data_IF_535037679604
#
_entry.id   IF_535037679604
#
_cell.length_a   1.000
_cell.length_b   1.000
_cell.length_c   1.000
_cell.angle_alpha   90.00
_cell.angle_beta   90.00
_cell.angle_gamma   90.00
#
_symmetry.space_group_name_H-M   'P 1'
#
loop_
_entity.id
_entity.type
_entity.pdbx_description
1 polymer ?
#
# COMPACT_ATOMS: atom_id res chain seq x y z
N UNK A 1 5.73 -14.84 -5.87
CA UNK A 1 6.67 -15.90 -7.22
C UNK A 1 7.73 -14.89 -7.10
N UNK A 2 8.80 -15.30 -6.87
CA UNK A 2 10.27 -14.98 -7.24
C UNK A 2 10.43 -14.97 -7.95
N UNK A 3 10.72 -14.30 -9.03
CA UNK A 3 11.24 -13.62 -10.18
C UNK A 3 12.57 -13.45 -9.60
N UNK A 4 13.52 -14.96 -9.34
CA UNK A 4 15.05 -14.95 -8.99
C UNK A 4 16.19 -14.65 -9.95
N UNK A 5 15.89 -15.51 -11.00
CA UNK A 5 17.00 -16.15 -12.47
C UNK A 5 16.20 -16.14 -13.14
N UNK A 6 15.06 -16.12 -14.26
CA UNK A 6 14.70 -16.03 -15.09
C UNK A 6 14.69 -14.77 -16.15
N UNK A 7 14.56 -13.32 -15.85
CA UNK A 7 14.96 -11.94 -16.91
C UNK A 7 16.49 -11.86 -17.39
N UNK A 8 17.42 -12.46 -16.69
CA UNK A 8 18.53 -12.08 -17.02
C UNK A 8 18.73 -13.40 -18.66
N UNK A 9 18.43 -14.41 -18.18
CA UNK A 9 18.34 -15.75 -19.42
C UNK A 9 17.52 -15.55 -20.36
N UNK A 10 16.54 -14.48 -20.41
CA UNK A 10 15.68 -14.10 -21.55
C UNK A 10 15.91 -13.29 -22.37
N UNK A 11 16.71 -12.42 -21.52
CA UNK A 11 17.16 -10.74 -22.13
C UNK A 11 18.24 -11.20 -23.14
N UNK A 12 19.52 -12.13 -22.86
CA UNK A 12 20.19 -12.72 -22.92
C UNK A 12 20.54 -13.70 -24.15
N UNK A 13 19.03 -13.94 -24.36
CA UNK A 13 18.63 -15.11 -25.29
C UNK A 13 17.75 -14.55 -26.60
N UNK A 14 17.01 -13.00 -26.16
CA UNK A 14 16.21 -12.37 -26.96
C UNK A 14 17.86 -11.64 -27.96
N UNK A 15 18.79 -11.25 -27.28
CA UNK A 15 19.68 -10.58 -27.87
C UNK A 15 20.39 -11.22 -28.90
N UNK A 16 20.90 -13.10 -29.21
CA UNK A 16 22.04 -13.38 -29.66
C UNK A 16 21.10 -13.77 -31.23
N UNK A 17 20.17 -12.56 -31.92
CA UNK A 17 19.80 -12.73 -33.36
C UNK A 17 20.50 -11.88 -34.27
N UNK A 18 21.33 -12.03 -35.26
CA UNK A 18 22.22 -11.53 -36.34
C UNK A 18 22.67 -9.96 -35.92
N UNK A 19 24.39 -10.07 -36.41
CA UNK A 19 25.25 -10.73 -37.26
C UNK A 19 26.13 -10.11 -37.52
N UNK A 20 27.78 -11.15 -38.06
CA UNK A 20 28.86 -10.99 -38.87
C UNK A 20 29.35 -9.90 -39.12
N UNK A 21 29.11 -8.53 -38.38
CA UNK A 21 30.46 -7.35 -38.09
C UNK A 21 30.87 -7.15 -37.25
N UNK A 22 31.86 -6.07 -36.92
CA UNK A 22 33.06 -6.85 -36.11
C UNK A 22 32.79 -5.64 -35.03
N UNK A 23 32.12 -4.45 -35.09
CA UNK A 23 31.74 -3.61 -34.53
C UNK A 23 30.44 -3.92 -33.45
N UNK A 24 29.56 -4.55 -34.40
CA UNK A 24 28.56 -5.25 -33.88
C UNK A 24 28.72 -6.54 -32.73
N UNK A 25 29.92 -6.86 -32.95
CA UNK A 25 29.93 -8.02 -32.00
C UNK A 25 30.94 -7.89 -30.90
N UNK A 26 31.63 -6.43 -31.31
CA UNK A 26 32.13 -5.71 -29.80
C UNK A 26 30.84 -5.10 -28.65
N UNK A 27 30.13 -4.62 -29.54
CA UNK A 27 28.58 -3.92 -28.78
C UNK A 27 28.08 -5.49 -28.07
N UNK A 28 27.50 -6.75 -28.61
CA UNK A 28 27.04 -7.11 -28.07
C UNK A 28 27.97 -8.05 -26.92
N UNK A 29 29.56 -8.57 -27.09
CA UNK A 29 30.58 -8.51 -26.25
C UNK A 29 30.01 -7.80 -24.74
N UNK A 30 30.19 -6.77 -25.06
CA UNK A 30 29.93 -5.22 -24.25
C UNK A 30 28.47 -5.47 -23.40
N UNK A 31 27.49 -5.50 -24.09
CA UNK A 31 26.64 -5.66 -23.48
C UNK A 31 26.29 -7.18 -22.39
N UNK A 32 26.67 -8.14 -23.21
CA UNK A 32 26.71 -9.40 -22.40
C UNK A 32 27.55 -9.30 -20.94
N UNK A 33 28.66 -8.44 -21.38
CA UNK A 33 29.42 -8.24 -20.24
C UNK A 33 28.78 -7.75 -19.02
N UNK A 34 28.05 -6.70 -19.16
CA UNK A 34 27.34 -5.86 -18.61
C UNK A 34 26.17 -6.30 -17.63
N UNK A 35 25.44 -7.44 -18.37
CA UNK A 35 24.19 -7.90 -18.03
C UNK A 35 25.03 -9.30 -17.39
N UNK A 36 26.40 -9.78 -17.12
CA UNK A 36 26.40 -10.61 -16.62
C UNK A 36 27.27 -9.74 -14.69
N UNK A 37 27.71 -8.85 -14.93
CA UNK A 37 28.31 -8.02 -14.29
C UNK A 37 27.08 -7.46 -13.53
N UNK A 38 25.83 -7.16 -13.74
CA UNK A 38 24.25 -6.73 -13.05
C UNK A 38 23.65 -8.35 -12.66
N UNK A 39 23.58 -9.14 -12.52
CA UNK A 39 23.41 -10.39 -12.29
C UNK A 39 23.56 -10.55 -11.28
N UNK A 40 25.28 -10.53 -11.57
CA UNK A 40 26.41 -11.33 -9.77
C UNK A 40 26.12 -10.05 -9.09
N UNK A 41 26.25 -8.67 -9.32
CA UNK A 41 25.72 -7.61 -8.45
C UNK A 41 24.53 -7.84 -7.50
N UNK A 42 23.70 -8.17 -8.41
CA UNK A 42 22.08 -8.78 -7.75
C UNK A 42 22.00 -9.91 -6.89
N UNK A 43 23.39 -11.33 -7.21
CA UNK A 43 23.19 -12.25 -6.55
C UNK A 43 23.44 -11.63 -5.44
N UNK A 44 24.61 -11.14 -5.20
CA UNK A 44 25.71 -10.88 -3.84
C UNK A 44 25.10 -10.01 -3.10
N UNK A 45 23.88 -9.43 -3.48
CA UNK A 45 22.84 -8.08 -2.73
C UNK A 45 23.24 -6.99 -2.97
N UNK A 46 24.20 -6.83 -3.74
CA UNK A 46 24.16 -5.12 -3.85
C UNK A 46 23.46 -4.69 -5.49
N UNK A 47 22.41 -3.97 -5.26
CA UNK A 47 21.39 -3.78 -5.77
C UNK A 47 21.74 -1.99 -6.38
N UNK A 48 22.61 -1.07 -5.67
CA UNK A 48 23.17 -0.23 -6.24
C UNK A 48 24.10 -0.19 -7.66
N UNK A 49 24.91 -1.24 -7.23
CA UNK A 49 25.56 -1.60 -8.43
C UNK A 49 25.36 -2.14 -9.37
N UNK A 50 24.46 -3.20 -9.14
CA UNK A 50 23.19 -3.75 -10.13
C UNK A 50 22.60 -2.70 -11.10
N UNK A 51 22.19 -1.93 -10.59
CA UNK A 51 21.37 -0.85 -11.49
C UNK A 51 22.51 0.26 -12.09
N UNK A 52 23.84 0.61 -11.52
CA UNK A 52 25.36 0.92 -12.34
C UNK A 52 25.05 0.23 -13.42
N UNK A 53 25.36 -1.07 -13.40
CA UNK A 53 25.74 -1.63 -14.64
C UNK A 53 24.21 -1.95 -16.12
N UNK A 54 23.22 -1.85 -14.99
CA UNK A 54 22.24 -1.69 -15.84
C UNK A 54 22.00 -0.36 -16.20
N UNK A 55 22.26 0.75 -15.96
CA UNK A 55 22.31 1.99 -16.23
C UNK A 55 23.48 2.47 -17.63
N UNK A 56 24.42 1.73 -17.56
CA UNK A 56 25.99 1.45 -18.44
C UNK A 56 24.83 0.90 -19.90
N UNK A 57 23.85 -0.22 -19.62
CA UNK A 57 23.24 -0.32 -20.75
C UNK A 57 22.43 0.33 -21.19
N UNK A 58 21.97 1.36 -20.74
CA UNK A 58 20.44 2.01 -21.22
C UNK A 58 21.25 3.45 -21.96
N UNK A 59 22.55 3.41 -22.02
CA UNK A 59 23.47 4.48 -22.55
C UNK A 59 23.93 3.83 -24.05
N UNK A 60 23.73 2.69 -24.57
CA UNK A 60 23.82 1.86 -25.74
C UNK A 60 22.13 2.00 -26.82
N UNK A 61 22.67 1.69 -27.85
CA UNK A 61 21.50 1.78 -29.09
C UNK A 61 20.73 0.03 -28.24
N UNK A 62 19.36 0.90 -27.69
CA UNK A 62 18.59 -0.54 -27.51
C UNK A 62 17.30 -0.84 -28.48
N UNK A 63 17.08 -1.97 -28.34
CA UNK A 63 15.72 -1.85 -29.13
C UNK A 63 14.39 -1.74 -28.11
N UNK A 64 13.33 -1.25 -28.47
CA UNK A 64 12.10 -0.87 -27.51
C UNK A 64 12.22 -1.74 -26.48
N UNK A 65 12.20 -3.52 -27.09
CA UNK A 65 11.85 -4.48 -26.35
C UNK A 65 12.70 -4.47 -25.14
N UNK A 66 14.02 -4.81 -25.85
CA UNK A 66 15.73 -4.44 -24.63
C UNK A 66 15.42 -3.32 -23.58
N UNK A 67 15.06 -1.93 -24.63
CA UNK A 67 15.19 -1.18 -23.47
C UNK A 67 14.00 -1.33 -21.97
N UNK A 68 13.46 -1.45 -22.27
CA UNK A 68 11.58 -1.96 -21.61
C UNK A 68 12.45 -3.04 -20.14
N UNK A 69 13.13 -4.14 -20.98
CA UNK A 69 13.45 -5.44 -20.06
C UNK A 69 14.63 -4.64 -18.88
N UNK A 70 15.26 -3.75 -19.70
CA UNK A 70 16.96 -2.82 -18.65
C UNK A 70 16.33 -2.52 -17.89
N UNK A 71 14.74 -1.48 -18.25
CA UNK A 71 14.55 -0.14 -17.16
C UNK A 71 13.90 -0.98 -16.19
N UNK A 72 12.87 -2.59 -16.47
CA UNK A 72 12.13 -3.07 -15.48
C UNK A 72 13.26 -4.10 -14.60
N UNK A 73 14.89 -4.06 -14.82
CA UNK A 73 15.55 -5.03 -13.84
C UNK A 73 16.35 -4.13 -13.14
N UNK A 74 16.45 -2.71 -14.05
CA UNK A 74 16.96 -1.29 -12.79
C UNK A 74 16.11 -0.79 -12.00
N UNK A 75 15.03 -0.36 -12.22
CA UNK A 75 13.48 -0.14 -11.72
C UNK A 75 13.44 -1.45 -9.96
N UNK A 76 13.60 -2.74 -10.55
CA UNK A 76 13.98 -3.79 -9.47
C UNK A 76 14.95 -3.56 -8.94
N UNK A 77 16.09 -3.59 -9.45
CA UNK A 77 17.68 -3.21 -8.36
C UNK A 77 17.25 -1.76 -7.37
N UNK A 78 17.19 -0.72 -7.89
CA UNK A 78 16.60 0.65 -7.41
C UNK A 78 15.20 0.35 -5.70
N UNK A 79 14.63 -0.26 -6.37
CA UNK A 79 13.80 -0.70 -5.69
C UNK A 79 14.20 -1.62 -4.20
N UNK A 80 15.18 -2.49 -4.80
CA UNK A 80 15.93 -3.80 -3.85
C UNK A 80 17.10 -2.32 -3.09
N UNK A 81 17.39 -1.15 -3.19
CA UNK A 81 18.15 -0.83 -3.02
C UNK A 81 17.64 -0.10 -1.99
N UNK A 82 16.72 0.59 -1.89
CA UNK A 82 15.40 1.29 -0.97
C UNK A 82 15.07 3.02 -1.74
N UNK A 83 15.92 2.97 -3.05
CA UNK A 83 15.83 4.23 -4.00
C UNK A 83 14.46 3.99 -4.77
N UNK A 84 13.48 4.42 -3.88
CA UNK A 84 12.14 4.46 -4.37
C UNK A 84 11.46 5.28 -5.80
N UNK A 85 12.33 6.38 -5.80
CA UNK A 85 11.86 7.93 -7.35
C UNK A 85 12.43 7.03 -8.38
N UNK A 86 14.01 6.95 -8.13
CA UNK A 86 14.48 5.88 -9.38
C UNK A 86 13.75 4.31 -9.53
N UNK A 87 13.28 4.34 -8.60
CA UNK A 87 12.73 2.72 -9.52
C UNK A 87 11.61 3.22 -10.14
N UNK A 88 10.52 4.18 -9.17
CA UNK A 88 8.93 4.63 -10.04
C UNK A 88 9.53 5.54 -11.04
N UNK A 89 10.87 6.00 -11.45
CA UNK A 89 11.15 6.38 -12.93
C UNK A 89 11.44 5.80 -13.71
N UNK A 90 12.43 4.56 -13.34
CA UNK A 90 12.49 3.44 -14.66
C UNK A 90 11.25 2.43 -15.02
N UNK A 91 10.40 2.53 -14.22
CA UNK A 91 9.29 1.49 -14.04
C UNK A 91 7.96 2.92 -15.08
N UNK A 92 8.38 4.15 -14.88
CA UNK A 92 7.02 4.41 -15.61
C UNK A 92 7.96 4.67 -16.84
N UNK A 93 8.94 4.92 -17.04
CA UNK A 93 10.68 4.85 -18.54
C UNK A 93 9.54 3.74 -19.34
N UNK A 94 9.88 2.26 -18.27
CA UNK A 94 9.70 0.99 -18.72
C UNK A 94 7.90 0.64 -19.31
N UNK A 95 7.16 1.62 -19.09
CA UNK A 95 5.82 1.29 -19.16
C UNK A 95 5.76 2.75 -20.50
N UNK A 96 6.58 3.38 -20.96
CA UNK A 96 6.58 4.60 -21.62
C UNK A 96 7.10 3.44 -22.92
N UNK A 97 8.09 2.57 -23.10
CA UNK A 97 8.31 1.85 -24.32
C UNK A 97 7.15 1.53 -25.12
N UNK A 98 5.68 1.23 -24.12
CA UNK A 98 4.61 0.40 -25.11
C UNK A 98 5.04 -1.20 -24.80
N UNK A 99 5.81 -1.46 -24.82
CA UNK A 99 6.11 -3.39 -25.06
C UNK A 99 5.71 -4.07 -23.80
N UNK A 100 5.09 -3.34 -22.82
CA UNK A 100 4.55 -4.17 -21.61
C UNK A 100 3.35 -5.05 -22.13
N UNK A 101 3.18 -6.30 -21.53
CA UNK A 101 2.42 -6.84 -21.73
C UNK A 101 1.46 -6.59 -20.57
N UNK A 102 -0.24 -6.51 -20.75
CA UNK A 102 -1.21 -6.11 -20.01
C UNK A 102 -1.19 -6.47 -18.87
N UNK A 103 -0.46 -8.15 -18.21
CA UNK A 103 -0.10 -8.05 -17.27
C UNK A 103 1.17 -7.72 -16.06
N UNK A 104 2.48 -7.75 -17.02
CA UNK A 104 3.50 -6.33 -16.90
C UNK A 104 3.16 -5.20 -16.19
N UNK A 105 2.01 -4.32 -17.12
CA UNK A 105 1.73 -3.08 -16.78
C UNK A 105 0.84 -3.18 -15.39
N UNK A 106 -0.13 -4.17 -15.06
CA UNK A 106 -0.78 -4.19 -14.21
C UNK A 106 0.36 -4.23 -12.98
N UNK A 107 1.26 -5.29 -12.96
CA UNK A 107 2.46 -5.62 -11.90
C UNK A 107 3.24 -4.24 -11.88
N UNK A 108 3.25 -3.17 -12.64
CA UNK A 108 4.22 -2.08 -12.57
C UNK A 108 3.79 -1.47 -11.88
N UNK A 109 2.25 -0.93 -12.51
CA UNK A 109 1.44 0.24 -11.64
C UNK A 109 0.97 -0.04 -10.16
N UNK A 110 0.89 -1.57 -10.10
CA UNK A 110 0.94 -2.26 -8.35
C UNK A 110 1.93 -1.64 -8.09
N UNK A 111 3.28 -2.36 -8.57
CA UNK A 111 4.69 -2.03 -7.39
C UNK A 111 5.06 -0.67 -7.13
N UNK A 112 4.37 0.46 -8.30
CA UNK A 112 4.49 1.74 -8.16
C UNK A 112 3.22 2.08 -7.16
N UNK A 113 2.30 2.03 -6.79
CA UNK A 113 1.24 2.49 -5.77
C UNK A 113 2.14 1.77 -4.47
N UNK A 114 2.29 0.68 -4.76
CA UNK A 114 2.94 -0.02 -3.18
C UNK A 114 3.85 0.69 -2.64
N UNK A 115 4.96 1.39 -3.74
CA UNK A 115 5.75 2.00 -3.24
C UNK A 115 5.48 3.46 -2.47
N UNK A 116 4.77 4.15 -3.20
CA UNK A 116 3.81 5.35 -2.90
C UNK A 116 3.18 5.66 -1.26
N UNK A 117 2.25 4.28 -0.92
CA UNK A 117 1.66 3.80 0.66
C UNK A 117 2.64 3.42 1.07
N UNK A 118 4.13 2.91 1.11
CA UNK A 118 4.82 2.86 1.72
C UNK A 118 5.48 4.09 2.06
N UNK A 119 5.82 5.34 1.76
CA UNK A 119 6.20 6.35 1.81
C UNK A 119 5.38 7.42 2.02
N UNK A 120 4.09 6.59 2.27
CA UNK A 120 2.95 8.00 2.72
C UNK A 120 2.68 8.63 2.01
N UNK A 121 2.77 8.76 0.60
CA UNK A 121 2.73 9.70 -0.84
C UNK A 121 1.45 9.70 -1.45
N UNK A 122 0.51 9.95 -0.47
CA UNK A 122 -1.21 10.04 -0.95
C UNK A 122 -1.10 10.32 -2.78
N UNK A 123 -0.83 11.33 -2.63
CA UNK A 123 -1.40 12.03 -3.99
C UNK A 123 -0.85 11.40 -5.31
N UNK A 124 0.51 10.64 -5.18
CA UNK A 124 1.51 10.14 -6.14
C UNK A 124 0.50 8.43 -6.03
N UNK A 125 -0.06 7.67 -5.39
CA UNK A 125 -1.10 6.37 -4.95
C UNK A 125 -2.08 7.09 -5.87
N UNK A 126 -2.89 8.38 -5.65
CA UNK A 126 -4.24 8.76 -6.30
C UNK A 126 -4.15 9.08 -7.62
N UNK A 127 -3.22 9.57 -8.71
CA UNK A 127 -2.75 9.93 -10.02
C UNK A 127 -2.86 8.50 -10.58
N UNK A 128 -1.94 7.17 -9.63
CA UNK A 128 -2.16 6.40 -10.30
C UNK A 128 -3.32 5.23 -10.48
N UNK A 129 -3.98 5.58 -9.18
CA UNK A 129 -5.58 4.98 -9.17
C UNK A 129 -6.54 5.86 -10.11
N UNK A 130 -6.83 7.09 -9.97
CA UNK A 130 -7.37 7.47 -10.78
C UNK A 130 -7.58 7.19 -12.62
N UNK A 131 -6.40 7.32 -12.82
CA UNK A 131 -5.16 7.14 -14.11
C UNK A 131 -5.32 5.66 -14.22
N UNK A 132 -5.90 4.95 -13.72
CA UNK A 132 -6.00 3.13 -13.97
C UNK A 132 -6.31 2.23 -15.57
N UNK A 133 -5.26 2.35 -16.60
CA UNK A 133 -5.92 2.25 -17.92
C UNK A 133 -6.11 1.20 -18.44
N UNK A 134 -6.64 0.01 -17.22
CA UNK A 134 -6.70 -1.37 -17.60
C UNK A 134 -8.04 -2.03 -16.77
N UNK A 135 -8.72 -2.88 -18.11
CA UNK A 135 -9.49 -3.58 -17.44
C UNK A 135 -9.48 -4.34 -16.16
N UNK A 136 -8.85 -4.80 -15.81
CA UNK A 136 -8.21 -5.34 -14.40
C UNK A 136 -8.67 -4.38 -13.84
N UNK A 137 -9.12 -4.80 -12.20
CA UNK A 137 -9.02 -3.52 -11.31
C UNK A 137 -7.85 -3.56 -10.80
N UNK A 138 -6.84 -1.98 -10.32
CA UNK A 138 -6.22 -1.58 -9.24
C UNK A 138 -6.50 -3.24 -7.95
N UNK A 139 -4.83 -3.53 -7.34
CA UNK A 139 -4.59 -4.19 -6.29
C UNK A 139 -5.60 -3.76 -5.08
N UNK A 140 -6.19 -4.39 -4.08
CA UNK A 140 -6.96 -4.06 -2.48
C UNK A 140 -6.30 -3.00 -1.87
N UNK A 141 -4.79 -2.89 -1.98
CA UNK A 141 -3.96 -2.58 -0.89
C UNK A 141 -4.22 -1.12 -0.95
N UNK A 142 -3.03 -0.20 -2.17
CA UNK A 142 -3.62 0.77 -2.34
C UNK A 142 -4.85 1.75 -3.05
N UNK A 143 -6.09 1.18 -3.06
CA UNK A 143 -7.58 1.76 -2.90
C UNK A 143 -7.73 1.95 -1.42
N UNK A 144 -7.21 0.65 -0.54
CA UNK A 144 -7.84 0.77 0.51
C UNK A 144 -6.99 1.61 1.63
N UNK A 145 -5.66 1.86 0.81
CA UNK A 145 -4.93 2.77 1.59
C UNK A 145 -5.17 4.79 1.61
N UNK A 146 -5.89 4.62 -0.27
CA UNK A 146 -6.90 6.15 0.04
C UNK A 146 -8.30 5.84 0.58
N UNK A 147 -8.80 4.84 0.60
CA UNK A 147 -10.28 4.72 1.66
C UNK A 147 -9.59 5.42 2.91
N UNK A 148 -8.66 4.62 3.22
CA UNK A 148 -8.57 5.06 4.94
C UNK A 148 -7.65 6.25 5.03
N UNK A 149 -6.95 6.42 4.21
CA UNK A 149 -6.53 8.33 4.39
C UNK A 149 -7.45 9.44 4.16
N UNK A 150 -8.11 9.15 2.92
CA UNK A 150 -9.76 10.28 3.37
C UNK A 150 -10.24 10.45 4.35
N UNK A 151 -10.60 8.71 4.64
CA UNK A 151 -11.16 8.87 5.86
C UNK A 151 -10.83 9.33 7.28
N UNK A 152 -9.24 9.33 7.52
CA UNK A 152 -8.68 10.15 8.58
C UNK A 152 -8.73 11.36 8.85
N UNK A 153 -8.87 12.36 7.10
CA UNK A 153 -9.20 13.40 6.87
C UNK A 153 -10.78 13.73 7.24
N UNK A 154 -11.14 13.27 7.38
CA UNK A 154 -12.53 13.24 7.54
C UNK A 154 -13.48 13.65 6.25
N UNK A 155 -12.91 13.51 5.38
CA UNK A 155 -13.54 13.48 3.76
C UNK A 155 -13.94 12.11 3.54
N UNK A 156 -15.51 11.72 3.81
CA UNK A 156 -15.96 10.65 3.90
C UNK A 156 -16.58 10.49 2.45
N UNK A 157 -16.72 11.51 1.47
CA UNK A 157 -17.51 11.41 0.51
C UNK A 157 -16.42 10.48 -0.98
N UNK A 158 -15.04 11.47 -0.68
CA UNK A 158 -13.79 11.04 -1.05
C UNK A 158 -13.43 9.64 -0.44
N UNK A 159 -13.34 9.37 0.49
CA UNK A 159 -12.85 7.78 0.90
C UNK A 159 -13.99 6.85 0.68
N UNK A 160 -15.46 6.99 0.23
CA UNK A 160 -16.68 6.36 -0.34
C UNK A 160 -16.63 5.82 -1.66
N UNK A 161 -15.77 6.51 -2.69
CA UNK A 161 -15.40 6.59 -3.84
C UNK A 161 -14.12 5.45 -3.91
N UNK A 162 -13.34 5.63 -2.93
CA UNK A 162 -12.44 4.68 -3.27
C UNK A 162 -12.60 3.03 -2.00
N UNK A 163 -13.99 3.24 -1.34
CA UNK A 163 -14.13 2.29 -0.55
C UNK A 163 -15.10 1.16 -1.31
N UNK A 164 -16.02 2.01 -2.72
CA UNK A 164 -16.79 1.27 -3.44
C UNK A 164 -16.49 0.11 -3.81
N UNK A 165 -15.34 0.04 -4.75
CA UNK A 165 -14.99 -0.98 -5.74
C UNK A 165 -14.49 -2.50 -4.85
N UNK A 166 -14.03 -2.18 -3.28
CA UNK A 166 -12.97 -2.70 -2.06
C UNK A 166 -14.22 -4.00 -1.96
N UNK A 167 -15.57 -3.62 -1.54
CA UNK A 167 -16.33 -4.38 -0.96
C UNK A 167 -17.08 -5.46 -2.37
N UNK A 168 -16.47 -5.15 -3.63
CA UNK A 168 -16.41 -6.43 -4.46
C UNK A 168 -15.49 -7.34 -4.48
N UNK A 169 -14.14 -7.37 -3.30
CA UNK A 169 -13.43 -8.03 -3.33
C UNK A 169 -13.25 -9.25 -2.05
N UNK A 170 -14.68 -10.29 -2.27
CA UNK A 170 -15.46 -10.87 -1.59
C UNK A 170 -14.23 -12.36 -0.75
N UNK A 171 -13.22 -12.10 -1.70
CA UNK A 171 -12.29 -13.44 -1.42
C UNK A 171 -11.44 -12.87 -0.67
N UNK A 172 -11.15 -11.98 -0.17
CA UNK A 172 -10.16 -10.92 0.39
C UNK A 172 -10.48 -11.44 2.06
N UNK A 173 -9.64 -11.67 2.29
CA UNK A 173 -9.17 -12.23 4.07
C UNK A 173 -9.71 -10.54 4.36
N UNK A 174 -9.74 -9.45 4.20
CA UNK A 174 -9.85 -7.90 4.10
C UNK A 174 -11.68 -8.07 4.22
N UNK A 175 -12.06 -8.48 3.38
CA UNK A 175 -13.51 -8.48 3.27
C UNK A 175 -14.44 -7.64 3.84
N UNK A 176 -14.26 -8.01 5.58
CA UNK A 176 -14.98 -7.88 6.63
C UNK A 176 -14.60 -6.05 7.11
N UNK A 177 -13.37 -5.83 6.74
CA UNK A 177 -12.57 -4.71 7.16
C UNK A 177 -12.99 -3.63 6.74
N UNK A 178 -13.54 -4.24 4.22
CA UNK A 178 -14.04 -3.16 3.82
C UNK A 178 -15.25 -3.09 3.91
N UNK A 179 -16.56 -4.18 4.83
CA UNK A 179 -17.86 -4.01 4.66
C UNK A 179 -17.99 -2.88 5.66
N UNK A 180 -16.91 -2.96 6.93
CA UNK A 180 -16.86 -2.48 8.38
C UNK A 180 -16.79 -0.95 7.97
N UNK A 181 -15.71 -0.64 7.36
CA UNK A 181 -15.20 0.67 6.36
C UNK A 181 -16.68 1.32 5.71
N UNK A 182 -16.90 0.63 4.60
CA UNK A 182 -18.11 1.16 3.98
C UNK A 182 -19.96 1.24 4.46
N UNK A 183 -19.95 0.51 5.59
CA UNK A 183 -20.99 1.06 6.45
C UNK A 183 -20.88 1.97 7.71
N UNK A 184 -19.26 2.05 8.16
CA UNK A 184 -19.00 3.18 8.62
C UNK A 184 -19.20 4.51 8.14
N UNK A 185 -18.70 4.90 6.63
CA UNK A 185 -18.71 5.82 5.80
C UNK A 185 -20.33 6.20 5.70
N UNK A 186 -21.14 5.47 5.26
CA UNK A 186 -22.35 5.30 4.52
C UNK A 186 -23.23 5.78 5.56
N UNK A 187 -22.94 5.18 7.31
CA UNK A 187 -23.65 6.01 8.19
C UNK A 187 -23.73 7.50 8.89
N UNK A 188 -22.10 8.10 7.80
CA UNK A 188 -21.42 9.06 8.55
C UNK A 188 -22.01 10.07 7.59
N UNK A 189 -21.89 9.82 6.52
CA UNK A 189 -22.61 10.65 4.89
C UNK A 189 -24.33 10.80 5.07
N UNK A 190 -24.65 9.52 6.07
CA UNK A 190 -26.28 9.38 6.21
C UNK A 190 -26.99 9.43 4.64
N UNK A 191 -26.41 8.34 4.45
CA UNK A 191 -26.49 7.47 2.72
C UNK A 191 -27.45 6.44 2.98
N UNK A 192 -29.00 6.28 3.74
CA UNK A 192 -29.54 5.24 4.49
C UNK A 192 -29.86 4.43 3.11
N UNK A 193 -30.03 4.60 1.70
CA UNK A 193 -30.64 4.09 0.63
C UNK A 193 -29.38 2.71 0.50
N UNK A 194 -27.44 3.52 0.72
CA UNK A 194 -26.96 2.46 0.09
C UNK A 194 -26.70 1.23 1.34
N UNK A 195 -26.86 2.28 2.38
CA UNK A 195 -26.91 1.19 3.76
C UNK A 195 -27.79 -0.18 4.00
N UNK A 196 -29.07 0.31 3.11
CA UNK A 196 -30.08 -0.82 2.55
C UNK A 196 -29.53 -1.67 1.82
N UNK A 197 -29.32 -1.26 0.86
CA UNK A 197 -28.64 -2.37 -0.70
C UNK A 197 -27.62 -2.96 -0.12
N UNK A 198 -26.64 -2.37 0.60
CA UNK A 198 -25.22 -2.98 1.15
C UNK A 198 -25.84 -3.95 1.86
N UNK A 199 -26.60 -3.91 3.36
CA UNK A 199 -27.15 -4.98 4.13
C UNK A 199 -28.03 -6.13 3.43
N UNK A 200 -28.53 -5.99 2.39
CA UNK A 200 -29.05 -6.67 1.27
C UNK A 200 -28.60 -7.58 0.66
N UNK A 201 -27.48 -6.73 0.12
CA UNK A 201 -26.20 -7.76 -0.22
C UNK A 201 -24.95 -8.88 0.01
N UNK A 202 -24.86 -8.13 1.30
CA UNK A 202 -23.99 -8.72 2.23
C UNK A 202 -24.69 -9.46 3.74
N UNK A 203 -25.85 -9.74 3.73
CA UNK A 203 -26.68 -9.63 4.99
C UNK A 203 -26.45 -10.44 6.13
N UNK A 204 -25.84 -11.50 5.67
CA UNK A 204 -25.06 -12.62 7.21
C UNK A 204 -23.53 -11.85 7.90
N UNK A 205 -22.64 -11.13 6.65
CA UNK A 205 -21.86 -10.69 7.01
C UNK A 205 -22.15 -9.23 7.73
N UNK A 206 -23.11 -8.73 7.39
CA UNK A 206 -23.02 -7.28 8.01
C UNK A 206 -24.15 -7.44 9.11
N UNK A 207 -25.04 -8.59 9.44
CA UNK A 207 -25.30 -8.64 10.78
C UNK A 207 -24.43 -9.43 11.84
N UNK A 208 -23.28 -9.71 11.74
CA UNK A 208 -22.12 -10.64 12.30
C UNK A 208 -21.51 -9.08 12.86
N UNK A 209 -21.21 -8.05 11.51
CA UNK A 209 -20.63 -6.51 12.13
C UNK A 209 -21.58 -5.66 13.20
N UNK A 210 -22.87 -5.89 12.47
CA UNK A 210 -23.86 -4.72 13.52
C UNK A 210 -23.71 -5.72 14.88
N UNK A 211 -24.13 -7.39 15.19
CA UNK A 211 -24.16 -7.50 16.25
C UNK A 211 -23.20 -7.68 17.34
N UNK A 212 -22.01 -7.59 16.82
CA UNK A 212 -20.56 -7.26 17.26
C UNK A 212 -20.65 -5.82 17.69
N UNK A 213 -21.06 -5.03 16.93
CA UNK A 213 -21.31 -3.51 17.06
C UNK A 213 -21.73 -3.34 18.73
N UNK A 214 -22.98 -4.43 18.88
CA UNK A 214 -24.18 -3.95 19.91
C UNK A 214 -23.84 -4.34 20.99
N UNK A 215 -22.16 -5.06 21.46
CA UNK A 215 -21.67 -5.71 22.30
C UNK A 215 -20.45 -5.31 22.66
N UNK A 216 -19.49 -4.73 21.74
CA UNK A 216 -18.44 -4.50 21.83
C UNK A 216 -18.17 -3.58 21.17
N UNK A 217 -17.31 -1.99 21.14
CA UNK A 217 -16.80 -1.46 20.22
C UNK A 217 -15.39 -1.47 19.23
N UNK A 218 -16.14 -2.11 17.82
CA UNK A 218 -15.95 -2.43 16.70
C UNK A 218 -14.88 -1.30 15.62
N UNK A 219 -13.91 -1.55 15.99
CA UNK A 219 -13.16 -0.50 15.39
C UNK A 219 -13.36 -0.59 13.55
N UNK A 220 -13.68 1.02 13.03
CA UNK A 220 -13.96 0.74 11.37
C UNK A 220 -12.00 1.51 10.79
N UNK A 221 -11.75 2.46 11.56
CA UNK A 221 -10.54 2.25 11.24
C UNK A 221 -9.36 2.74 12.54
N UNK A 222 -8.43 1.69 12.36
CA UNK A 222 -7.48 1.92 13.22
C UNK A 222 -5.86 2.10 12.84
N UNK A 223 -5.39 2.89 13.08
CA UNK A 223 -3.79 3.64 12.53
C UNK A 223 -3.17 2.68 13.90
N UNK A 224 -1.64 1.98 13.63
CA UNK A 224 -0.80 1.80 14.24
C UNK A 224 -0.53 2.66 15.13
N UNK A 225 0.21 2.22 16.48
CA UNK A 225 1.07 3.83 16.48
C UNK A 225 2.56 3.91 16.49
N UNK A 226 3.15 4.81 16.05
CA UNK A 226 4.16 5.64 15.63
C UNK A 226 5.21 5.41 17.24
N UNK A 227 6.21 5.05 16.87
CA UNK A 227 7.44 4.62 17.82
C UNK A 227 8.13 5.81 18.31
N UNK A 228 8.13 6.65 19.31
CA UNK A 228 8.47 7.94 19.10
C UNK A 228 10.34 7.89 18.95
N UNK A 229 10.64 8.63 18.00
CA UNK A 229 11.95 8.71 18.12
C UNK A 229 12.76 8.56 19.35
N UNK A 230 12.78 9.64 20.11
CA UNK A 230 13.89 9.15 21.51
C UNK A 230 13.33 7.92 21.74
N UNK A 231 12.41 7.53 22.00
CA UNK A 231 12.39 6.24 22.78
C UNK A 231 12.98 4.72 22.04
N UNK A 232 13.22 5.05 20.65
CA UNK A 232 13.54 4.29 19.66
C UNK A 232 15.16 4.61 19.90
N UNK A 233 15.61 5.53 20.09
CA UNK A 233 17.03 6.00 20.18
C UNK A 233 17.72 5.15 21.56
N UNK A 234 16.87 5.26 22.67
CA UNK A 234 17.43 4.73 24.15
C UNK A 234 16.80 3.52 23.95
N UNK A 235 16.44 2.80 23.25
CA UNK A 235 15.94 1.72 23.15
C UNK A 235 14.54 1.04 24.39
N UNK A 236 13.66 2.00 24.74
CA UNK A 236 12.76 2.29 25.57
C UNK A 236 11.62 1.67 24.91
N UNK A 237 11.07 0.36 25.58
CA UNK A 237 9.88 -0.05 25.56
C UNK A 237 8.72 0.05 26.39
N UNK A 238 7.27 -0.06 26.23
CA UNK A 238 6.35 0.31 27.17
C UNK A 238 5.44 0.23 26.47
N UNK A 239 4.01 0.18 27.12
CA UNK A 239 2.26 0.24 27.13
C UNK A 239 1.92 1.39 27.91
N UNK A 240 0.69 1.60 26.77
CA UNK A 240 -0.36 2.70 27.36
C UNK A 240 -1.66 1.88 27.41
N UNK A 241 -2.21 2.35 28.99
CA UNK A 241 -3.77 1.56 28.41
C UNK A 241 -4.80 2.86 28.32
N UNK A 242 -5.50 3.04 27.04
CA UNK A 242 -5.68 3.99 26.56
C UNK A 242 -7.58 3.86 27.04
N UNK A 243 -7.92 5.03 27.89
CA UNK A 243 -9.88 5.20 28.17
C UNK A 243 -10.48 6.59 26.89
N UNK A 244 -11.20 5.90 26.43
CA UNK A 244 -11.81 7.39 25.57
C UNK A 244 -13.61 7.01 25.13
N UNK A 245 -14.23 8.31 25.08
CA UNK A 245 -15.36 7.84 24.17
C UNK A 245 -15.31 7.85 22.74
N UNK A 246 -16.96 7.13 22.27
CA UNK A 246 -16.89 7.53 21.06
C UNK A 246 -18.21 8.27 20.78
N UNK A 247 -18.09 9.47 19.65
CA UNK A 247 -19.17 9.98 19.64
C UNK A 247 -20.28 9.46 18.51
N UNK A 248 -21.33 10.11 17.87
CA UNK A 248 -22.07 9.73 17.35
C UNK A 248 -21.95 9.49 15.59
N UNK A 249 -21.13 9.98 15.12
CA UNK A 249 -20.28 10.09 13.99
C UNK A 249 -19.27 8.77 14.24
N UNK A 250 -19.07 8.38 15.24
CA UNK A 250 -17.46 7.13 15.53
C UNK A 250 -16.20 7.79 15.52
N UNK A 251 -16.52 9.13 16.20
CA UNK A 251 -15.08 9.40 16.51
C UNK A 251 -14.78 9.75 17.67
N UNK A 252 -13.07 9.52 18.04
CA UNK A 252 -13.28 9.27 19.62
C UNK A 252 -12.49 10.51 20.04
N UNK A 253 -13.11 11.08 21.52
CA UNK A 253 -13.29 12.23 22.56
C UNK A 253 -12.85 11.44 23.90
N UNK A 254 -12.66 12.25 24.67
CA UNK A 254 -12.10 12.49 25.64
C UNK A 254 -10.96 11.71 26.19
N UNK A 255 -9.80 11.45 25.44
CA UNK A 255 -9.26 10.31 26.09
C UNK A 255 -8.25 10.67 26.71
N UNK A 256 -7.65 9.51 27.45
CA UNK A 256 -6.97 9.57 28.68
C UNK A 256 -5.58 8.30 28.11
N UNK A 257 -4.57 8.54 28.80
CA UNK A 257 -3.84 7.47 28.35
C UNK A 257 -3.49 7.47 30.13
N UNK A 258 -2.92 6.03 30.02
CA UNK A 258 -2.02 5.66 31.44
C UNK A 258 -1.07 4.75 30.87
N UNK A 259 0.20 5.54 31.28
CA UNK A 259 1.44 5.14 30.84
C UNK A 259 2.66 4.43 30.91
N UNK A 260 3.21 3.29 30.90
CA UNK A 260 4.07 2.56 31.81
C UNK A 260 5.34 3.86 31.76
N UNK A 261 5.14 4.79 30.83
CA UNK A 261 6.20 5.47 30.19
C UNK A 261 5.91 7.17 29.77
N UNK A 262 5.87 8.33 30.48
CA UNK A 262 5.35 9.35 30.15
C UNK A 262 5.83 9.93 28.47
N UNK A 263 7.21 9.32 28.22
CA UNK A 263 7.22 9.27 26.49
C UNK A 263 6.70 8.89 25.52
N UNK A 264 5.66 7.97 25.82
CA UNK A 264 4.49 7.09 24.95
C UNK A 264 3.19 8.39 24.82
N UNK A 265 3.07 8.80 26.06
CA UNK A 265 1.60 9.14 26.24
C UNK A 265 0.99 10.17 24.85
N UNK A 266 1.71 11.72 24.88
CA UNK A 266 1.48 12.23 23.26
C UNK A 266 1.38 11.20 22.31
N UNK A 267 1.75 10.36 22.05
CA UNK A 267 1.91 9.62 20.48
C UNK A 267 0.48 8.70 20.44
N UNK A 268 0.41 8.33 21.85
CA UNK A 268 -0.50 6.94 22.21
C UNK A 268 -2.08 7.74 21.90
N UNK A 269 -2.03 9.80 22.99
CA UNK A 269 -3.39 9.91 22.40
C UNK A 269 -3.53 10.62 21.31
N UNK A 270 -2.68 10.73 20.39
CA UNK A 270 -2.74 11.52 19.09
C UNK A 270 -2.85 10.29 17.85
N UNK A 271 -2.53 9.02 18.14
CA UNK A 271 -2.93 7.93 17.52
C UNK A 271 -4.22 7.71 17.50
N UNK A 272 -5.08 7.69 19.22
CA UNK A 272 -6.60 7.62 19.37
C UNK A 272 -7.11 8.65 18.53
N UNK A 273 -6.63 9.68 18.97
CA UNK A 273 -7.79 10.62 18.01
C UNK A 273 -7.93 10.46 17.06
N UNK A 274 -7.05 9.85 16.02
CA UNK A 274 -7.45 9.19 14.56
C UNK A 274 -8.16 8.22 14.09
N UNK A 275 -8.78 7.59 15.88
CA UNK A 275 -9.37 6.49 15.22
C UNK A 275 -10.62 6.52 15.26
N UNK A 276 -11.52 5.39 14.23
CA UNK A 276 -12.94 5.55 14.31
C UNK A 276 -13.80 4.26 14.48
N UNK A 277 -14.65 4.30 14.82
CA UNK A 277 -15.47 2.79 15.11
C UNK A 277 -17.24 3.24 14.65
N UNK A 278 -17.46 1.94 14.51
CA UNK A 278 -19.02 1.85 14.39
C UNK A 278 -19.49 2.70 15.44
N UNK A 279 -20.71 3.33 15.15
CA UNK A 279 -21.06 4.19 15.98
C UNK A 279 -22.32 3.29 16.56
N UNK A 280 -22.81 2.74 17.79
CA UNK A 280 -24.15 2.19 18.15
C UNK A 280 -25.01 2.69 17.53
N UNK A 281 -25.83 1.36 16.71
CA UNK A 281 -27.19 2.00 16.57
C UNK A 281 -28.82 1.50 17.67
N UNK A 282 -28.91 1.88 17.76
CA UNK A 282 -30.42 1.76 18.84
C UNK A 282 -31.80 2.38 18.19
N UNK A 283 -32.52 1.69 18.26
CA UNK A 283 -33.71 2.25 17.06
C UNK A 283 -33.53 2.59 16.14
N UNK A 284 -32.59 2.82 15.53
CA UNK A 284 -32.47 3.61 13.76
C UNK A 284 -31.33 4.63 13.97
N UNK A 285 -30.95 4.87 15.37
CA UNK A 285 -30.40 6.15 15.89
C UNK A 285 -28.61 5.60 15.78
N UNK A 286 -27.90 6.51 15.54
CA UNK A 286 -26.72 6.59 16.43
C UNK A 286 -26.64 6.91 17.72
N UNK A 287 -25.97 6.18 18.59
CA UNK A 287 -25.71 6.84 19.74
C UNK A 287 -24.16 6.74 20.06
N UNK A 288 -23.77 7.48 21.68
CA UNK A 288 -22.28 7.89 21.47
C UNK A 288 -21.86 6.30 22.43
N UNK A 289 -20.70 6.14 22.37
CA UNK A 289 -19.97 5.36 23.61
C UNK A 289 -19.47 5.67 24.82
N UNK A 290 -19.15 5.35 25.84
CA UNK A 290 -18.56 6.33 26.90
C UNK A 290 -17.09 5.15 27.19
N UNK A 291 -16.08 5.35 27.55
CA UNK A 291 -15.63 4.21 28.86
C UNK A 291 -14.69 3.08 27.99
N UNK A 292 -14.41 3.46 26.25
CA UNK A 292 -13.79 2.39 25.59
C UNK A 292 -12.42 1.89 26.18
N UNK A 293 -11.79 1.07 26.50
CA UNK A 293 -10.62 0.78 26.68
C UNK A 293 -9.31 -0.16 26.02
N UNK A 294 -8.16 0.13 25.99
CA UNK A 294 -7.49 -0.66 24.80
C UNK A 294 -6.07 -0.67 25.21
N UNK A 295 -5.14 -1.31 25.23
CA UNK A 295 -4.01 -1.22 25.13
C UNK A 295 -2.67 -0.95 24.00
N UNK A 296 -2.66 0.48 24.09
CA UNK A 296 -1.33 0.13 22.82
C UNK A 296 0.30 -0.22 23.37
N UNK A 297 0.96 -1.26 22.57
CA UNK A 297 2.06 -1.39 22.79
C UNK A 297 3.22 -0.74 22.27
N UNK A 298 4.68 -0.95 22.65
CA UNK A 298 5.48 -0.21 22.11
C UNK A 298 6.38 -1.41 22.52
N UNK A 299 6.98 -2.18 21.18
CA UNK A 299 7.81 -3.07 21.34
C UNK A 299 8.86 -2.59 20.37
N UNK A 300 10.14 -2.75 20.14
CA UNK A 300 11.10 -2.87 19.10
C UNK A 300 11.25 -3.81 17.93
N UNK A 301 10.60 -4.79 18.22
CA UNK A 301 10.44 -6.09 17.42
C UNK A 301 9.33 -6.11 16.11
N UNK A 302 8.75 -5.00 16.41
CA UNK A 302 7.29 -4.75 15.21
C UNK A 302 7.67 -3.48 14.40
#
# INVERSE_FOLDING_TARGET
MTYRNAPFAILAALLLCVSAASAAQDDAERMNALLGAADKATASGNHETAAEYLGQLLNMELRPVERFEVLLMRGNAYKAAGNTELAAQDWRAALDTGEATLAQQHAILNATAALWVKADERERVEEIIDNWPLEQPPSEAPVYYLAKTWTIDHEFGNALDYTRPLVNYSNSPNHMEYLRLMLFLLTAEGRDGEIENLISRFEEQCTEILSVSDADASPAVRIAVQYPYQAAKWGREGACDMTFDVNRRGETENIRADCTKEIFERTSIKTVEKWLYLPKIVDGNTEPRYGIQTRLTYDMQD
#
